data_IF_912718919143
#
_entry.id   IF_912718919143
#
_cell.length_a   1.000
_cell.length_b   1.000
_cell.length_c   1.000
_cell.angle_alpha   90.00
_cell.angle_beta   90.00
_cell.angle_gamma   90.00
#
_symmetry.space_group_name_H-M   'P 1'
#
loop_
_entity.id
_entity.type
_entity.pdbx_description
1 polymer ?
#
# COMPACT_ATOMS: atom_id res chain seq x y z
N UNK A 1 29.14 64.26 -59.91
CA UNK A 1 27.81 63.92 -59.16
C UNK A 1 27.67 62.81 -59.71
N UNK A 2 27.17 62.11 -58.18
CA UNK A 2 26.25 60.99 -57.84
C UNK A 2 25.53 61.12 -56.97
N UNK A 3 24.67 60.91 -57.30
CA UNK A 3 23.16 60.38 -56.63
C UNK A 3 23.03 59.50 -56.21
N UNK A 4 22.88 59.24 -54.12
CA UNK A 4 22.82 58.36 -53.94
C UNK A 4 20.91 57.85 -53.81
N UNK A 5 20.53 57.13 -53.81
CA UNK A 5 19.64 56.43 -53.75
C UNK A 5 19.33 55.98 -52.08
N UNK A 6 18.83 56.32 -51.67
CA UNK A 6 18.60 55.58 -50.39
C UNK A 6 17.30 54.63 -50.80
N UNK A 7 17.79 53.09 -50.59
CA UNK A 7 16.05 52.33 -50.29
C UNK A 7 15.87 52.43 -48.70
N UNK A 8 14.74 52.99 -48.21
CA UNK A 8 14.25 52.44 -47.19
C UNK A 8 13.36 51.02 -47.70
N UNK A 9 13.89 50.21 -46.71
CA UNK A 9 13.06 48.72 -46.41
C UNK A 9 12.32 48.83 -45.59
N UNK A 10 10.92 48.94 -45.50
CA UNK A 10 9.78 48.69 -45.01
C UNK A 10 9.67 47.12 -44.28
N UNK A 11 10.31 46.97 -43.00
CA UNK A 11 10.18 45.92 -42.05
C UNK A 11 8.49 46.09 -41.85
N UNK A 12 7.79 45.35 -42.70
CA UNK A 12 6.33 44.65 -42.22
C UNK A 12 6.18 43.93 -41.20
N UNK A 13 6.71 43.92 -39.93
CA UNK A 13 5.62 43.02 -38.79
C UNK A 13 4.73 42.50 -39.26
N UNK A 14 5.13 41.11 -40.03
CA UNK A 14 3.68 40.04 -39.29
C UNK A 14 2.89 40.38 -37.86
N UNK A 15 2.39 40.97 -37.85
CA UNK A 15 1.29 40.80 -36.32
C UNK A 15 0.30 39.42 -36.68
N UNK A 16 0.69 38.39 -36.38
CA UNK A 16 0.00 37.37 -36.38
C UNK A 16 -0.93 37.38 -35.25
N UNK A 17 -2.29 36.78 -35.68
CA UNK A 17 -3.49 37.22 -35.00
C UNK A 17 -3.04 36.83 -33.74
N UNK A 18 -3.35 37.47 -32.65
CA UNK A 18 -3.20 37.22 -31.54
C UNK A 18 -4.69 36.65 -31.20
N UNK A 19 -5.51 36.42 -31.65
CA UNK A 19 -6.92 36.27 -31.81
C UNK A 19 -7.11 33.89 -31.49
N UNK A 20 -6.30 33.63 -31.87
CA UNK A 20 -5.87 32.20 -31.81
C UNK A 20 -5.66 31.98 -30.16
N UNK A 21 -5.04 32.65 -29.57
CA UNK A 21 -4.89 32.34 -28.49
C UNK A 21 -5.50 32.73 -27.00
N UNK A 22 -6.34 33.10 -27.59
CA UNK A 22 -7.43 33.86 -26.45
C UNK A 22 -9.00 33.62 -26.48
N UNK A 23 -9.79 32.62 -25.75
CA UNK A 23 -11.20 32.53 -25.96
C UNK A 23 -12.41 33.71 -25.77
N UNK A 24 -11.92 34.99 -25.00
CA UNK A 24 -12.08 36.09 -24.75
C UNK A 24 -11.20 37.13 -24.58
N UNK A 25 -12.08 38.64 -24.65
CA UNK A 25 -11.54 39.65 -23.74
C UNK A 25 -12.29 40.18 -22.92
N UNK A 26 -11.88 40.29 -21.76
CA UNK A 26 -12.89 40.60 -20.72
C UNK A 26 -12.19 42.36 -20.01
N UNK A 27 -12.92 43.32 -20.47
CA UNK A 27 -12.58 44.64 -19.67
C UNK A 27 -10.98 45.09 -20.26
N UNK A 28 -10.89 44.55 -21.70
CA UNK A 28 -9.84 44.50 -21.93
C UNK A 28 -8.93 43.62 -21.85
N UNK A 29 -8.75 43.05 -20.90
CA UNK A 29 -7.76 41.43 -20.61
C UNK A 29 -8.11 40.49 -21.68
N UNK A 30 -6.91 39.70 -21.86
CA UNK A 30 -7.23 38.66 -22.96
C UNK A 30 -7.54 37.79 -21.89
N UNK A 31 -8.66 36.93 -22.40
CA UNK A 31 -8.27 35.42 -21.57
C UNK A 31 -7.80 34.29 -22.31
N UNK A 32 -6.59 33.52 -22.23
CA UNK A 32 -5.87 32.57 -22.54
C UNK A 32 -7.05 31.81 -23.25
N UNK A 33 -6.77 31.06 -23.90
CA UNK A 33 -7.54 29.60 -24.26
C UNK A 33 -6.74 28.24 -23.39
N UNK A 34 -5.58 28.65 -23.12
CA UNK A 34 -4.93 27.45 -22.12
C UNK A 34 -5.52 27.45 -20.84
N UNK A 35 -6.83 28.46 -20.40
CA UNK A 35 -7.24 28.06 -18.59
C UNK A 35 -8.56 27.18 -19.10
N UNK A 36 -8.85 27.29 -20.46
CA UNK A 36 -10.44 26.33 -20.62
C UNK A 36 -9.55 24.75 -21.04
N UNK A 37 -8.52 24.97 -21.98
CA UNK A 37 -7.81 23.59 -22.35
C UNK A 37 -7.26 22.79 -20.74
N UNK A 38 -7.11 23.57 -19.74
CA UNK A 38 -6.82 23.08 -18.36
C UNK A 38 -8.02 22.63 -17.55
N UNK A 39 -9.07 23.47 -17.38
CA UNK A 39 -10.34 22.87 -17.28
C UNK A 39 -10.68 21.46 -18.08
N UNK A 40 -10.38 21.40 -19.18
CA UNK A 40 -10.85 20.54 -20.32
C UNK A 40 -10.20 19.47 -19.50
N UNK A 41 -8.64 19.16 -19.58
CA UNK A 41 -7.97 18.34 -19.15
C UNK A 41 -7.98 17.42 -18.03
N UNK A 42 -8.59 18.54 -16.62
CA UNK A 42 -9.32 18.14 -15.86
C UNK A 42 -10.56 17.23 -15.87
N UNK A 43 -11.08 17.30 -16.42
CA UNK A 43 -12.50 16.82 -16.82
C UNK A 43 -12.52 15.11 -17.70
N UNK A 44 -11.20 15.36 -18.29
CA UNK A 44 -10.93 13.77 -19.26
C UNK A 44 -10.28 13.51 -18.25
N UNK A 45 -8.97 13.66 -17.26
CA UNK A 45 -8.70 12.84 -16.05
C UNK A 45 -9.44 12.06 -15.09
N UNK A 46 -10.99 12.75 -15.40
CA UNK A 46 -12.19 11.77 -14.36
C UNK A 46 -12.31 10.88 -15.33
N UNK A 47 -11.88 10.54 -16.45
CA UNK A 47 -12.63 9.80 -17.45
C UNK A 47 -13.49 10.18 -18.32
N UNK A 48 -14.30 11.52 -18.43
CA UNK A 48 -15.42 12.19 -18.54
C UNK A 48 -15.30 12.83 -20.00
N UNK A 49 -16.19 12.17 -20.73
CA UNK A 49 -15.53 13.15 -22.49
C UNK A 49 -16.10 14.59 -22.11
N UNK A 50 -15.29 15.05 -23.42
CA UNK A 50 -16.20 16.32 -23.43
C UNK A 50 -17.23 16.82 -24.53
N UNK A 51 -17.98 17.16 -24.37
CA UNK A 51 -18.81 17.44 -25.31
C UNK A 51 -18.86 18.59 -26.12
N UNK A 52 -19.41 18.84 -27.15
CA UNK A 52 -19.30 20.42 -27.95
C UNK A 52 -20.04 20.83 -26.60
N UNK A 53 -21.13 20.62 -26.33
CA UNK A 53 -22.35 21.32 -25.23
C UNK A 53 -21.01 21.43 -24.23
N UNK A 54 -20.92 20.89 -23.25
CA UNK A 54 -19.54 21.21 -22.65
C UNK A 54 -18.59 22.00 -22.68
N UNK A 55 -17.94 22.10 -23.62
CA UNK A 55 -16.96 23.01 -24.24
C UNK A 55 -17.82 24.62 -23.84
N UNK A 56 -18.65 24.56 -24.58
CA UNK A 56 -19.33 25.59 -24.27
C UNK A 56 -19.73 26.52 -23.05
N UNK A 57 -20.09 25.33 -22.33
CA UNK A 57 -20.18 25.85 -20.58
C UNK A 57 -18.92 26.40 -20.14
N UNK A 58 -18.57 25.18 -20.41
CA UNK A 58 -16.45 25.77 -19.94
C UNK A 58 -15.98 27.33 -20.32
N UNK A 59 -16.03 27.24 -21.27
CA UNK A 59 -15.79 28.98 -22.44
C UNK A 59 -16.61 29.70 -21.23
N UNK A 60 -17.72 29.72 -20.96
CA UNK A 60 -18.85 30.89 -20.13
C UNK A 60 -18.19 30.82 -18.97
N UNK A 61 -17.96 29.52 -18.25
CA UNK A 61 -17.49 29.66 -17.08
C UNK A 61 -15.62 30.32 -16.47
N UNK A 62 -15.03 30.11 -17.46
CA UNK A 62 -13.54 30.39 -17.89
C UNK A 62 -13.83 31.96 -17.59
N UNK A 63 -14.49 32.46 -18.95
CA UNK A 63 -15.04 34.24 -18.95
C UNK A 63 -15.45 34.39 -17.35
N UNK A 64 -16.55 33.91 -16.39
CA UNK A 64 -17.08 34.26 -15.38
C UNK A 64 -15.99 34.68 -14.82
N UNK A 65 -15.28 33.78 -14.40
CA UNK A 65 -14.04 33.25 -13.44
C UNK A 65 -13.41 34.70 -13.52
N UNK A 66 -12.86 35.44 -14.83
CA UNK A 66 -12.16 36.35 -14.92
C UNK A 66 -13.04 37.46 -14.17
N UNK A 67 -14.37 37.61 -14.75
CA UNK A 67 -15.05 38.71 -14.30
C UNK A 67 -14.70 38.89 -12.71
N UNK A 68 -15.08 37.89 -11.98
CA UNK A 68 -15.10 37.46 -10.54
C UNK A 68 -13.96 38.03 -10.46
N UNK A 69 -12.78 37.67 -10.80
CA UNK A 69 -11.45 37.78 -10.16
C UNK A 69 -10.64 39.33 -10.82
N UNK A 70 -11.17 39.92 -11.57
CA UNK A 70 -10.76 41.34 -11.90
C UNK A 70 -11.56 42.32 -10.70
N UNK A 71 -12.92 41.97 -10.13
CA UNK A 71 -13.81 42.43 -9.63
C UNK A 71 -13.25 42.14 -8.27
N UNK A 72 -12.69 41.08 -7.56
CA UNK A 72 -12.31 41.03 -6.22
C UNK A 72 -10.69 41.34 -6.31
N UNK A 73 -10.10 41.61 -7.22
CA UNK A 73 -8.67 42.43 -7.37
C UNK A 73 -8.48 44.38 -7.08
N UNK A 74 -9.83 44.53 -7.31
CA UNK A 74 -10.18 46.07 -7.64
C UNK A 74 -10.41 46.21 -6.40
N UNK A 75 -11.23 45.15 -5.27
CA UNK A 75 -11.66 44.96 -4.17
C UNK A 75 -10.34 45.16 -3.14
N UNK A 76 -9.35 44.65 -3.79
CA UNK A 76 -7.58 44.29 -2.90
C UNK A 76 -8.06 43.10 -2.19
N UNK A 77 -9.10 42.05 -2.66
CA UNK A 77 -9.12 40.96 -1.78
C UNK A 77 -7.61 39.82 -2.11
N UNK A 78 -7.42 40.21 -3.38
CA UNK A 78 -6.03 39.48 -3.14
C UNK A 78 -4.08 39.89 -2.78
N UNK A 79 -4.78 41.03 -1.77
CA UNK A 79 -3.64 41.69 -1.06
C UNK A 79 -3.87 41.35 0.52
N UNK A 80 -5.40 40.99 0.96
CA UNK A 80 -5.98 40.45 1.93
C UNK A 80 -4.64 39.38 2.61
N UNK A 81 -4.16 39.62 3.99
CA UNK A 81 -3.46 38.59 4.64
C UNK A 81 -4.19 37.23 4.61
N UNK A 82 -5.32 37.10 4.72
CA UNK A 82 -6.31 35.67 4.43
C UNK A 82 -6.03 34.88 2.99
N UNK A 83 -5.78 36.01 2.22
CA UNK A 83 -5.74 35.18 0.49
C UNK A 83 -4.39 34.72 0.88
N UNK A 84 -3.13 35.88 1.34
CA UNK A 84 -1.76 35.30 1.38
C UNK A 84 -1.73 33.55 2.17
N UNK A 85 -2.08 33.72 2.97
CA UNK A 85 -1.48 32.53 3.98
C UNK A 85 -2.52 31.04 2.74
N UNK A 86 -3.89 31.47 2.84
CA UNK A 86 -4.40 30.50 1.84
C UNK A 86 -3.46 30.11 0.67
N UNK A 87 -3.31 31.12 0.17
CA UNK A 87 -2.41 31.09 -1.20
C UNK A 87 -0.92 30.37 -1.12
N UNK A 88 -0.28 30.29 -0.05
CA UNK A 88 1.16 29.78 0.89
C UNK A 88 0.75 28.13 1.37
N UNK A 89 -0.27 28.21 1.64
CA UNK A 89 -0.79 26.74 2.36
C UNK A 89 -1.14 25.57 0.91
N UNK A 90 -1.54 26.04 -0.49
CA UNK A 90 -2.52 25.73 -1.28
C UNK A 90 -1.00 25.41 -2.23
N UNK A 91 0.12 26.14 -1.97
CA UNK A 91 1.66 26.15 -2.84
C UNK A 91 2.52 24.88 -2.15
N UNK A 92 2.62 25.28 -0.95
CA UNK A 92 3.35 24.13 -0.20
C UNK A 92 2.50 22.75 -0.43
N UNK A 93 0.99 22.63 -0.26
CA UNK A 93 -0.04 21.38 -0.49
C UNK A 93 0.67 20.49 -2.26
N UNK A 94 0.78 21.81 -2.90
CA UNK A 94 0.78 21.47 -4.22
C UNK A 94 2.12 20.76 -4.87
N UNK A 95 3.32 21.49 -3.89
CA UNK A 95 4.74 20.99 -4.25
C UNK A 95 4.71 19.71 -3.29
N UNK A 96 4.33 19.87 -2.18
CA UNK A 96 4.74 18.10 -1.44
C UNK A 96 3.93 17.31 -2.38
N UNK A 97 3.19 17.49 -2.60
CA UNK A 97 2.15 16.66 -3.75
C UNK A 97 3.13 15.82 -5.04
N UNK A 98 3.26 17.54 -5.54
CA UNK A 98 4.23 16.73 -7.11
C UNK A 98 5.37 16.24 -6.59
N UNK A 99 6.72 16.23 -5.54
CA UNK A 99 7.69 16.05 -4.75
C UNK A 99 7.39 14.35 -4.70
N UNK A 100 6.11 13.98 -4.21
CA UNK A 100 6.04 12.75 -3.89
C UNK A 100 5.71 11.77 -4.90
N UNK A 101 4.36 12.26 -6.03
CA UNK A 101 4.35 12.04 -7.44
C UNK A 101 5.88 11.64 -8.43
N UNK A 102 7.04 12.49 -8.14
CA UNK A 102 8.09 12.39 -9.09
C UNK A 102 8.61 11.67 -8.23
N UNK A 103 8.97 11.34 -6.78
CA UNK A 103 9.67 10.03 -6.31
C UNK A 103 8.81 8.79 -6.96
N UNK A 104 7.91 8.57 -6.72
CA UNK A 104 6.81 7.56 -7.17
C UNK A 104 7.40 6.71 -8.63
N UNK A 105 7.44 7.67 -9.53
CA UNK A 105 7.26 7.87 -11.15
C UNK A 105 8.90 7.37 -11.31
N UNK A 106 9.73 8.10 -10.02
CA UNK A 106 11.26 7.42 -10.84
C UNK A 106 11.46 6.37 -9.39
N UNK A 107 11.11 6.20 -8.99
CA UNK A 107 11.12 4.56 -8.47
C UNK A 107 10.18 3.77 -8.18
N UNK A 108 9.47 3.15 -9.38
CA UNK A 108 8.56 2.36 -9.23
C UNK A 108 8.82 1.19 -8.29
N UNK A 109 7.41 0.34 -8.64
CA UNK A 109 7.97 -0.85 -7.93
C UNK A 109 8.41 -1.78 -8.60
N UNK A 110 9.12 -2.92 -8.80
CA UNK A 110 9.53 -3.37 -9.99
C UNK A 110 8.88 -4.91 -9.59
N UNK A 111 8.93 -6.17 -10.97
CA UNK A 111 8.35 -6.90 -10.48
C UNK A 111 9.32 -8.22 -10.20
N UNK A 112 11.12 -7.36 -10.39
CA UNK A 112 12.09 -8.29 -8.92
C UNK A 112 11.57 -8.34 -7.68
N UNK A 113 11.24 -6.69 -7.65
CA UNK A 113 11.22 -6.73 -5.98
C UNK A 113 9.66 -6.66 -5.40
N UNK A 114 9.09 -7.32 -6.06
CA UNK A 114 7.32 -8.25 -6.31
C UNK A 114 8.06 -9.34 -5.82
N UNK A 115 8.75 -10.18 -6.42
CA UNK A 115 8.90 -11.77 -6.65
C UNK A 115 9.79 -11.83 -5.54
N UNK A 116 11.05 -10.95 -5.14
CA UNK A 116 11.47 -11.04 -3.59
C UNK A 116 10.78 -11.00 -2.96
N UNK A 117 9.85 -10.24 -2.38
CA UNK A 117 8.91 -10.10 -1.32
C UNK A 117 8.66 -11.44 -1.21
N UNK A 118 7.65 -11.97 -2.43
CA UNK A 118 6.85 -13.07 -2.29
C UNK A 118 7.93 -14.36 -2.20
N UNK A 119 8.81 -14.67 -2.86
CA UNK A 119 10.02 -15.74 -2.30
C UNK A 119 10.51 -15.82 -1.11
N UNK A 120 10.22 -14.56 0.06
CA UNK A 120 10.84 -14.60 1.39
C UNK A 120 9.51 -14.89 2.05
N UNK A 121 8.30 -14.20 1.60
CA UNK A 121 6.95 -15.15 1.95
C UNK A 121 6.89 -16.69 2.12
N UNK A 122 7.11 -17.07 0.79
CA UNK A 122 7.21 -18.34 0.57
C UNK A 122 8.47 -19.18 1.28
N UNK A 123 9.57 -18.70 1.48
CA UNK A 123 10.67 -19.36 2.31
C UNK A 123 9.87 -19.06 3.87
N UNK A 124 9.68 -18.31 4.61
CA UNK A 124 8.98 -18.28 5.91
C UNK A 124 7.97 -18.98 5.82
N UNK A 125 7.10 -19.18 4.91
CA UNK A 125 5.42 -19.72 5.46
C UNK A 125 5.23 -21.18 4.89
N UNK A 126 6.38 -21.43 3.84
CA UNK A 126 6.48 -22.76 2.98
C UNK A 126 6.72 -24.45 3.46
N UNK A 127 6.62 -24.96 2.82
CA UNK A 127 7.30 -26.25 3.52
C UNK A 127 6.36 -27.39 3.69
N UNK A 128 6.09 -28.04 5.28
CA UNK A 128 4.81 -28.82 5.63
C UNK A 128 4.00 -28.13 6.43
N UNK A 129 2.99 -28.58 6.52
CA UNK A 129 1.82 -27.96 7.35
C UNK A 129 1.36 -29.27 7.98
N UNK A 130 1.05 -28.93 9.21
CA UNK A 130 0.87 -29.89 10.22
C UNK A 130 -0.37 -30.11 10.70
N UNK A 131 -1.05 -30.99 10.69
CA UNK A 131 -2.97 -31.05 11.49
C UNK A 131 -2.27 -32.01 12.82
N UNK A 132 -1.94 -31.11 13.65
CA UNK A 132 -1.40 -31.66 15.21
C UNK A 132 -2.71 -31.62 16.18
N UNK A 133 -2.25 -32.35 17.32
CA UNK A 133 -2.92 -32.39 18.49
C UNK A 133 -1.89 -32.69 19.67
N UNK A 134 -2.43 -31.68 20.48
CA UNK A 134 -1.53 -31.95 21.96
C UNK A 134 -2.33 -31.78 23.37
N UNK A 135 -1.44 -32.98 24.52
CA UNK A 135 -2.42 -32.45 25.82
C UNK A 135 -1.28 -31.20 26.16
N UNK A 136 -1.78 -30.66 27.28
CA UNK A 136 -0.81 -29.53 27.92
C UNK A 136 -0.63 -29.96 29.25
N UNK A 137 0.10 -30.39 30.32
CA UNK A 137 0.06 -30.84 31.77
C UNK A 137 1.22 -29.79 32.38
N UNK A 138 1.16 -30.23 33.52
CA UNK A 138 1.73 -28.98 34.64
C UNK A 138 3.07 -30.41 35.18
N UNK A 139 3.05 -31.33 35.03
CA UNK A 139 3.96 -31.53 35.05
C UNK A 139 4.56 -33.46 34.15
N UNK A 140 5.88 -33.47 34.32
CA UNK A 140 6.06 -34.66 33.30
C UNK A 140 5.27 -35.99 33.83
N UNK A 141 5.11 -36.57 35.23
CA UNK A 141 4.70 -37.55 35.66
C UNK A 141 3.16 -37.59 35.08
N UNK A 142 2.28 -36.32 35.13
CA UNK A 142 1.09 -36.41 34.15
C UNK A 142 1.11 -36.95 32.86
N UNK A 143 2.09 -36.43 32.58
CA UNK A 143 2.03 -36.28 30.76
C UNK A 143 2.83 -37.85 30.38
N UNK A 144 3.43 -38.40 31.30
CA UNK A 144 3.84 -39.92 31.17
C UNK A 144 2.92 -40.81 31.39
N UNK A 145 2.00 -40.55 32.06
CA UNK A 145 0.28 -41.61 32.68
C UNK A 145 -0.57 -41.47 31.63
N UNK A 146 -0.99 -40.16 30.76
CA UNK A 146 -1.39 -40.13 29.53
C UNK A 146 -0.97 -40.59 28.45
N UNK A 147 0.20 -40.47 28.31
CA UNK A 147 1.11 -41.17 27.41
C UNK A 147 0.78 -42.65 27.33
N UNK A 148 0.53 -43.24 28.56
CA UNK A 148 0.57 -45.20 29.18
C UNK A 148 -1.03 -44.98 29.01
N UNK A 149 -1.89 -44.46 29.36
CA UNK A 149 -3.15 -44.48 28.61
C UNK A 149 -3.85 -44.74 27.50
N UNK A 150 -3.08 -43.60 27.04
CA UNK A 150 -3.35 -43.76 25.02
C UNK A 150 -2.71 -44.82 24.76
N UNK A 151 -1.13 -45.57 24.73
CA UNK A 151 -1.02 -46.28 24.64
C UNK A 151 -1.78 -48.00 24.60
N UNK A 152 -2.56 -47.98 25.92
CA UNK A 152 -3.48 -49.01 26.21
C UNK A 152 -5.31 -48.73 25.43
N UNK A 153 -5.28 -47.39 25.04
CA UNK A 153 -6.37 -47.81 23.33
C UNK A 153 -7.18 -46.72 24.29
N UNK A 154 -6.83 -45.75 25.04
CA UNK A 154 -7.26 -44.45 25.54
C UNK A 154 -7.42 -43.66 24.35
N UNK A 155 -8.64 -42.56 24.31
CA UNK A 155 -8.87 -41.77 23.25
C UNK A 155 -8.42 -40.54 23.78
N UNK A 156 -7.48 -40.19 22.63
CA UNK A 156 -6.44 -38.52 22.88
C UNK A 156 -7.93 -37.30 22.92
N UNK A 157 -8.54 -37.45 22.70
CA UNK A 157 -9.45 -36.19 22.26
C UNK A 157 -10.03 -36.32 23.79
N UNK A 158 -10.47 -37.33 24.29
CA UNK A 158 -11.23 -37.60 25.97
C UNK A 158 -10.41 -37.09 26.60
N UNK A 159 -8.74 -37.90 26.41
CA UNK A 159 -7.89 -37.31 27.69
C UNK A 159 -7.52 -35.45 27.38
N UNK A 160 -7.56 -34.96 26.16
CA UNK A 160 -7.28 -33.75 25.96
C UNK A 160 -7.94 -32.87 26.68
N UNK A 161 -9.43 -33.32 26.25
CA UNK A 161 -10.52 -32.94 26.97
C UNK A 161 -10.75 -32.41 28.48
N UNK A 162 -10.62 -33.62 28.88
CA UNK A 162 -10.19 -34.02 30.36
C UNK A 162 -9.11 -33.29 31.39
N UNK A 163 -7.75 -33.29 30.53
CA UNK A 163 -6.67 -32.86 31.58
C UNK A 163 -6.05 -31.67 31.16
N UNK A 164 -6.34 -31.72 29.13
CA UNK A 164 -5.07 -30.25 28.67
C UNK A 164 -5.84 -28.88 29.47
N UNK A 165 -4.16 -28.48 30.22
CA UNK A 165 -4.31 -27.19 30.16
C UNK A 165 -4.36 -26.20 29.57
N UNK A 166 -4.09 -26.43 27.96
CA UNK A 166 -4.60 -25.44 26.74
C UNK A 166 -5.81 -24.83 26.82
N UNK A 167 -5.87 -23.76 27.14
CA UNK A 167 -7.26 -23.08 26.95
C UNK A 167 -8.15 -22.54 25.59
N UNK A 168 -6.76 -23.13 24.73
CA UNK A 168 -7.45 -22.44 23.06
C UNK A 168 -7.72 -23.84 22.37
N UNK A 169 -6.78 -25.38 22.71
CA UNK A 169 -7.40 -26.61 22.20
C UNK A 169 -7.75 -27.76 23.15
N UNK A 170 -7.55 -27.68 24.50
CA UNK A 170 -8.43 -28.33 25.56
C UNK A 170 -9.69 -28.92 25.22
N UNK A 171 -10.49 -28.35 24.81
CA UNK A 171 -11.73 -28.11 24.79
C UNK A 171 -12.55 -29.16 23.53
N UNK A 172 -11.62 -28.55 22.87
CA UNK A 172 -11.53 -29.36 21.10
C UNK A 172 -10.81 -30.60 20.87
N UNK A 173 -10.67 -31.44 22.38
CA UNK A 173 -9.61 -32.56 22.03
C UNK A 173 -7.96 -32.70 21.48
N UNK A 174 -7.54 -31.28 22.18
CA UNK A 174 -6.18 -30.78 21.45
C UNK A 174 -5.79 -30.58 20.34
N UNK A 175 -7.13 -30.19 19.73
CA UNK A 175 -6.75 -29.79 17.62
C UNK A 175 -6.37 -28.72 17.96
N UNK A 176 -5.67 -28.58 17.01
CA UNK A 176 -4.55 -27.28 16.85
C UNK A 176 -4.18 -26.77 15.27
N UNK A 177 -5.43 -27.44 14.62
CA UNK A 177 -6.24 -26.93 13.44
C UNK A 177 -4.29 -27.25 11.92
N UNK A 178 -4.31 -27.16 10.99
CA UNK A 178 -3.72 -26.97 10.35
C UNK A 178 -2.52 -25.64 10.22
N UNK A 179 -1.30 -25.98 10.60
CA UNK A 179 -0.15 -24.65 10.85
C UNK A 179 1.20 -25.13 10.50
N UNK A 180 1.84 -24.35 10.17
CA UNK A 180 3.66 -24.88 9.92
C UNK A 180 4.27 -24.94 11.08
N UNK A 181 5.55 -25.30 10.88
CA UNK A 181 6.36 -25.66 12.56
C UNK A 181 6.77 -24.31 12.71
N UNK A 182 6.79 -23.51 12.23
CA UNK A 182 7.69 -21.92 12.55
C UNK A 182 6.13 -21.37 13.71
N UNK A 183 4.85 -21.84 13.36
CA UNK A 183 3.75 -21.64 14.41
C UNK A 183 3.74 -21.80 15.67
N UNK A 184 5.07 -22.75 16.29
CA UNK A 184 4.95 -23.37 17.69
C UNK A 184 6.34 -22.96 18.14
N UNK A 185 6.31 -22.63 19.40
CA UNK A 185 7.94 -22.80 19.96
C UNK A 185 8.92 -23.96 19.68
N UNK A 186 10.01 -23.56 19.59
CA UNK A 186 10.92 -24.10 18.78
C UNK A 186 11.15 -26.46 19.56
N UNK A 187 10.67 -26.31 20.90
CA UNK A 187 10.77 -27.75 21.61
C UNK A 187 9.18 -28.46 20.98
N UNK A 188 8.62 -28.10 20.63
CA UNK A 188 7.09 -28.61 20.34
C UNK A 188 7.49 -28.58 18.74
N UNK A 189 8.20 -27.56 18.01
CA UNK A 189 7.95 -28.14 16.41
C UNK A 189 8.90 -28.86 16.39
N UNK A 190 10.49 -28.85 16.86
CA UNK A 190 11.15 -30.15 17.08
C UNK A 190 11.32 -31.74 17.47
N UNK A 191 10.11 -31.79 17.86
CA UNK A 191 9.28 -32.96 18.26
C UNK A 191 8.20 -33.15 17.19
N UNK A 192 7.20 -32.30 17.06
CA UNK A 192 6.28 -32.42 15.92
C UNK A 192 6.72 -32.85 14.40
N UNK A 193 7.52 -31.94 14.30
CA UNK A 193 8.43 -32.48 12.80
C UNK A 193 8.72 -34.17 12.66
N UNK A 194 9.28 -34.56 13.52
CA UNK A 194 9.72 -35.85 13.42
C UNK A 194 8.76 -37.15 13.29
N UNK A 195 7.39 -36.13 13.40
CA UNK A 195 6.68 -37.52 13.72
C UNK A 195 6.12 -37.91 12.59
N UNK A 196 5.70 -38.98 12.06
CA UNK A 196 4.60 -39.44 10.63
C UNK A 196 3.15 -39.09 11.14
N UNK A 197 2.15 -38.94 9.89
CA UNK A 197 0.80 -39.27 10.17
C UNK A 197 0.24 -40.64 10.81
N UNK A 198 -0.40 -39.79 11.81
CA UNK A 198 -0.85 -41.03 12.82
C UNK A 198 0.49 -41.33 14.42
N UNK A 199 1.08 -40.54 14.43
CA UNK A 199 2.34 -40.79 15.48
C UNK A 199 2.16 -39.93 16.40
N UNK A 200 2.39 -40.13 17.66
CA UNK A 200 2.41 -39.55 19.14
C UNK A 200 3.82 -39.85 19.59
N UNK A 201 4.60 -38.56 19.85
CA UNK A 201 5.51 -38.52 20.66
C UNK A 201 5.76 -39.23 22.29
N UNK A 202 6.39 -40.28 22.18
CA UNK A 202 7.27 -41.49 22.97
C UNK A 202 7.33 -40.92 24.27
N UNK A 203 7.89 -39.58 24.45
CA UNK A 203 8.04 -39.41 25.81
C UNK A 203 7.35 -37.67 25.07
N UNK A 204 7.18 -37.14 27.14
CA UNK A 204 7.06 -36.04 27.17
C UNK A 204 8.20 -34.84 26.54
N UNK A 205 7.35 -33.61 25.65
CA UNK A 205 7.91 -32.63 25.27
C UNK A 205 7.94 -31.27 26.68
N UNK A 206 8.71 -31.33 26.97
CA UNK A 206 8.83 -29.59 27.97
C UNK A 206 8.84 -28.36 27.03
N UNK A 207 8.56 -27.50 27.54
CA UNK A 207 8.30 -26.29 26.81
C UNK A 207 8.13 -24.93 28.22
N UNK A 208 8.60 -23.66 27.97
CA UNK A 208 7.96 -22.84 28.72
C UNK A 208 6.30 -22.87 29.45
N UNK A 209 5.44 -23.53 28.70
CA UNK A 209 4.03 -23.59 28.96
C UNK A 209 4.30 -24.95 29.52
N UNK A 210 4.73 -25.81 30.20
CA UNK A 210 4.68 -27.20 30.59
C UNK A 210 4.78 -28.20 29.70
N UNK A 211 4.52 -29.36 30.14
CA UNK A 211 4.72 -30.65 29.56
C UNK A 211 4.23 -31.33 28.48
N UNK A 212 4.08 -30.93 26.86
CA UNK A 212 3.07 -31.49 26.00
C UNK A 212 3.35 -33.11 25.61
N UNK A 213 2.14 -33.80 24.96
CA UNK A 213 1.69 -34.56 24.33
C UNK A 213 1.42 -34.63 23.02
N UNK A 214 2.24 -34.52 22.19
CA UNK A 214 1.86 -33.63 20.85
C UNK A 214 1.64 -35.33 19.79
N UNK A 215 0.80 -35.30 18.74
CA UNK A 215 0.45 -36.63 18.05
C UNK A 215 -0.20 -35.15 16.69
N UNK A 216 0.39 -36.17 15.54
CA UNK A 216 0.43 -35.50 14.09
C UNK A 216 -0.61 -36.37 13.42
N UNK A 217 -1.99 -35.76 13.14
CA UNK A 217 -3.26 -36.44 12.76
C UNK A 217 -2.83 -36.67 10.94
N UNK A 218 -2.02 -35.12 10.70
CA UNK A 218 -1.69 -35.37 8.78
C UNK A 218 -0.82 -34.36 8.83
N UNK A 219 -0.65 -34.44 7.71
CA UNK A 219 0.41 -33.83 7.00
C UNK A 219 0.62 -33.64 5.57
N UNK A 220 0.54 -32.36 5.11
CA UNK A 220 0.49 -31.28 3.77
C UNK A 220 1.29 -30.59 3.63
N UNK A 221 1.82 -30.55 1.72
CA UNK A 221 2.38 -29.32 1.71
C UNK A 221 1.83 -28.18 2.02
N UNK A 222 2.09 -26.88 2.31
CA UNK A 222 1.59 -25.75 2.43
C UNK A 222 1.20 -25.24 1.59
N UNK A 223 -0.15 -24.79 1.41
CA UNK A 223 -1.10 -24.23 0.78
C UNK A 223 -0.75 -22.86 0.54
N UNK A 224 0.23 -22.06 -0.25
CA UNK A 224 0.30 -20.86 -0.04
C UNK A 224 -0.59 -20.17 -1.21
N UNK A 225 -0.82 -19.12 -1.29
CA UNK A 225 -1.59 -17.93 -2.02
C UNK A 225 -0.53 -17.69 -3.69
N UNK A 226 -1.27 -18.22 -4.62
CA UNK A 226 -0.17 -18.40 -5.63
C UNK A 226 0.52 -16.40 -6.15
N UNK A 227 1.66 -16.28 -6.79
CA UNK A 227 2.04 -15.21 -7.24
C UNK A 227 0.86 -13.84 -7.13
N UNK A 228 0.32 -14.49 -8.40
CA UNK A 228 -0.65 -13.24 -9.27
C UNK A 228 -1.48 -12.81 -7.89
N UNK A 229 -2.19 -13.64 -7.38
CA UNK A 229 -3.44 -13.63 -6.27
C UNK A 229 -2.99 -12.28 -5.50
N UNK A 230 -1.93 -12.41 -4.90
CA UNK A 230 -1.02 -11.17 -3.64
C UNK A 230 -0.42 -10.43 -4.62
N UNK A 231 -0.10 -10.36 -5.73
CA UNK A 231 1.07 -9.26 -6.55
C UNK A 231 0.85 -7.54 -6.34
N UNK A 232 -0.93 -7.17 -6.70
CA UNK A 232 -0.99 -6.11 -6.24
C UNK A 232 -0.57 -5.58 -4.44
N UNK A 233 -1.44 -6.72 -3.81
CA UNK A 233 -0.99 -6.46 -2.37
C UNK A 233 0.77 -6.42 -1.85
N UNK A 234 1.57 -6.92 -2.45
CA UNK A 234 2.70 -6.77 -2.34
C UNK A 234 3.61 -5.57 -2.94
N UNK A 235 2.85 -5.33 -4.44
CA UNK A 235 3.09 -4.13 -4.92
C UNK A 235 2.87 -2.55 -4.35
N UNK A 236 1.72 -2.83 -3.59
CA UNK A 236 1.24 -1.57 -2.49
C UNK A 236 1.84 -1.33 -1.34
N UNK A 237 2.35 -2.95 -0.67
CA UNK A 237 3.30 -2.50 0.70
C UNK A 237 4.72 -1.71 0.45
N UNK A 238 5.42 -2.52 -0.57
CA UNK A 238 6.57 -1.70 -1.60
C UNK A 238 6.65 -0.54 -1.44
N UNK A 239 5.26 0.01 -1.95
CA UNK A 239 5.45 0.97 -2.64
C UNK A 239 5.22 2.04 -1.27
N UNK A 240 4.51 1.34 -0.22
CA UNK A 240 4.05 2.44 0.96
C UNK A 240 5.76 2.18 1.96
N UNK A 241 6.41 1.04 1.80
CA UNK A 241 7.65 0.87 2.10
C UNK A 241 8.59 2.23 1.69
N UNK A 242 8.90 2.32 0.42
CA UNK A 242 9.75 3.19 -0.52
C UNK A 242 9.10 4.34 -0.28
N UNK A 243 7.86 4.85 -0.38
CA UNK A 243 7.61 6.23 0.30
C UNK A 243 7.42 6.17 1.93
N UNK A 244 7.63 5.91 2.78
CA UNK A 244 7.93 5.75 4.23
C UNK A 244 9.69 5.92 4.55
N UNK A 245 10.13 5.20 4.11
CA UNK A 245 12.13 5.84 3.62
C UNK A 245 12.15 6.78 3.25
N UNK A 246 11.97 7.48 2.15
CA UNK A 246 11.93 8.19 1.50
C UNK A 246 11.65 10.02 2.24
N UNK A 247 10.46 9.62 3.10
CA UNK A 247 10.00 10.36 3.98
C UNK A 247 10.96 10.82 5.41
N UNK A 248 11.68 9.38 5.66
CA UNK A 248 12.66 9.35 6.56
C UNK A 248 13.90 9.85 6.62
N UNK A 249 14.31 9.45 4.89
CA UNK A 249 15.91 10.25 4.83
C UNK A 249 15.43 12.09 4.41
N UNK A 250 14.79 12.20 3.82
CA UNK A 250 14.61 13.67 4.16
C UNK A 250 14.39 14.76 6.04
N UNK A 251 13.70 13.11 6.51
CA UNK A 251 13.39 14.02 7.78
C UNK A 251 14.87 14.01 8.66
N UNK A 252 16.04 12.78 8.04
CA UNK A 252 16.96 12.74 8.58
C UNK A 252 18.24 13.78 8.66
N UNK A 253 17.88 13.88 6.94
CA UNK A 253 18.48 15.33 5.85
C UNK A 253 18.52 16.42 6.48
N UNK A 254 17.39 16.77 7.20
CA UNK A 254 16.93 17.99 7.62
C UNK A 254 17.60 19.11 8.57
N UNK A 255 18.07 19.66 8.87
CA UNK A 255 18.75 20.53 9.75
C UNK A 255 17.39 21.10 10.98
N UNK A 256 17.15 20.63 11.90
CA UNK A 256 16.21 21.12 12.65
C UNK A 256 16.43 21.92 13.67
N UNK A 257 16.38 23.34 14.12
CA UNK A 257 17.07 24.48 15.26
C UNK A 257 15.64 24.52 16.05
#
# INVERSE_FOLDING_TARGET
MKKQMLAAALVALLAAPAFAQNIAVVNGKPVPTARLNALKAQIERSGRPVTDEMLGQLKDEVVAREIFMQEARKRGLDASDEYKNQLELARQTILIRELFADFQKKNPVTDAEIQGEYDKFVAANGGKEYHARHILVETEDQAKTLIAEIQKGGKFEELAKKHSKDPGSGANGGDLDWAGASSYVAEFSDAMVKLAKGEMTAAPVKSQFGWHIIRVDDVRDAQLPKLDDVKPQIAQQLQQQKMGKFQEDLRTKARIQ
#
